data_IF_200293969185
#
_entry.id   IF_200293969185
#
_cell.length_a   1.000
_cell.length_b   1.000
_cell.length_c   1.000
_cell.angle_alpha   90.00
_cell.angle_beta   90.00
_cell.angle_gamma   90.00
#
_symmetry.space_group_name_H-M   'P 1'
#
loop_
_entity.id
_entity.type
_entity.pdbx_description
1 polymer ?
#
# COMPACT_ATOMS: atom_id res chain seq x y z
N UNK A 1 -2.11 9.26 -5.72
CA UNK A 1 -2.65 7.76 -6.71
C UNK A 1 -1.88 6.89 -7.23
N UNK A 2 -1.76 6.14 -6.63
CA UNK A 2 -0.96 4.72 -7.66
C UNK A 2 0.62 4.80 -7.08
N UNK A 3 1.37 3.47 -7.78
CA UNK A 3 2.25 3.22 -7.65
C UNK A 3 3.39 4.28 -8.15
N UNK A 4 4.45 5.39 -8.01
CA UNK A 4 5.18 5.67 -9.54
C UNK A 4 5.28 7.39 -8.95
N UNK A 5 3.82 8.29 -8.27
CA UNK A 5 4.46 9.37 -8.22
C UNK A 5 4.73 9.83 -7.15
N UNK A 6 5.91 10.97 -7.32
CA UNK A 6 6.74 11.62 -6.94
C UNK A 6 5.69 12.89 -6.68
N UNK A 7 5.52 14.08 -5.95
CA UNK A 7 4.89 14.96 -5.86
C UNK A 7 3.51 15.00 -6.46
N UNK A 8 2.59 16.22 -6.90
CA UNK A 8 1.18 16.45 -6.89
C UNK A 8 0.31 15.98 -7.37
N UNK A 9 -0.10 14.76 -6.39
CA UNK A 9 -1.22 13.96 -6.95
C UNK A 9 -1.36 13.17 -5.26
N UNK A 10 -1.03 13.73 -4.26
CA UNK A 10 -1.22 13.49 -3.04
C UNK A 10 -2.61 14.22 -2.52
N UNK A 11 -3.98 13.78 -2.19
CA UNK A 11 -4.98 14.47 -1.74
C UNK A 11 -4.58 15.02 -0.47
N UNK A 12 -4.14 16.45 -1.08
CA UNK A 12 -3.72 17.48 0.53
C UNK A 12 -4.87 18.09 1.45
N UNK A 13 -6.04 17.83 0.78
CA UNK A 13 -7.49 18.09 1.58
C UNK A 13 -7.81 16.57 2.11
N UNK A 14 -7.86 15.71 1.89
CA UNK A 14 -8.10 14.27 2.84
C UNK A 14 -6.78 14.79 3.71
N UNK A 15 -5.19 14.88 3.67
CA UNK A 15 -4.06 15.02 4.62
C UNK A 15 -4.75 16.10 5.62
N UNK A 16 -5.21 16.93 5.17
CA UNK A 16 -4.95 17.97 6.25
C UNK A 16 -6.71 18.02 6.94
N UNK A 17 -7.39 17.33 6.64
CA UNK A 17 -8.89 16.67 7.42
C UNK A 17 -8.35 15.61 7.92
N UNK A 18 -7.52 14.93 7.75
CA UNK A 18 -6.88 13.65 8.81
C UNK A 18 -6.15 14.41 10.12
N UNK A 19 -5.07 15.45 9.48
CA UNK A 19 -4.10 16.19 10.31
C UNK A 19 -4.68 17.16 11.31
N UNK A 20 -6.29 17.26 11.28
CA UNK A 20 -7.28 18.12 11.71
C UNK A 20 -7.39 17.43 13.40
N UNK A 21 -6.94 16.09 13.38
CA UNK A 21 -7.46 15.06 14.22
C UNK A 21 -6.71 13.57 14.55
N UNK A 22 -5.57 13.61 13.76
CA UNK A 22 -4.44 12.92 14.21
C UNK A 22 -3.34 12.99 13.45
N UNK A 23 -1.84 12.44 13.84
CA UNK A 23 -0.52 12.85 13.59
C UNK A 23 -0.62 11.55 12.33
N UNK A 24 -0.13 12.70 11.25
CA UNK A 24 -0.26 12.02 9.95
C UNK A 24 0.97 11.87 9.53
N UNK A 25 1.36 10.32 9.40
CA UNK A 25 2.84 10.38 8.51
C UNK A 25 2.74 9.73 6.73
N UNK A 26 3.30 10.22 6.43
CA UNK A 26 3.50 9.93 4.85
C UNK A 26 5.19 9.75 4.65
N UNK A 27 5.49 8.67 4.09
CA UNK A 27 6.73 8.69 3.18
C UNK A 27 6.46 8.35 2.26
N UNK A 28 7.57 8.34 1.03
CA UNK A 28 7.91 7.67 -0.43
C UNK A 28 8.14 6.29 -0.03
N UNK A 29 7.85 5.54 -0.68
CA UNK A 29 8.44 4.39 -0.91
C UNK A 29 9.90 4.12 -1.68
N UNK A 30 10.28 2.79 -1.40
CA UNK A 30 11.82 3.02 -2.37
C UNK A 30 12.39 3.46 -3.08
N UNK A 31 11.48 3.45 -4.53
CA UNK A 31 12.35 4.62 -5.96
C UNK A 31 11.20 5.17 -5.95
N UNK A 32 11.01 5.82 -5.01
CA UNK A 32 9.87 7.13 -5.60
C UNK A 32 10.27 8.20 -4.53
N UNK A 33 9.57 9.52 -4.99
CA UNK A 33 9.89 10.78 -4.60
C UNK A 33 11.21 10.65 -4.28
N UNK A 34 11.17 11.21 -2.69
CA UNK A 34 12.52 11.30 -2.22
C UNK A 34 13.57 10.02 -1.85
N UNK A 35 12.80 9.32 -1.81
CA UNK A 35 13.54 7.91 -1.18
C UNK A 35 14.52 7.49 -2.64
N UNK A 36 15.48 7.33 -2.69
CA UNK A 36 16.42 6.37 -3.96
C UNK A 36 16.81 5.78 -3.28
N UNK A 37 16.55 4.34 -4.10
CA UNK A 37 16.62 2.92 -4.74
C UNK A 37 17.27 2.58 -5.47
N UNK A 38 18.42 1.90 -6.26
CA UNK A 38 19.00 1.35 -7.74
C UNK A 38 18.20 -0.18 -7.65
N UNK A 39 17.20 0.01 -8.35
CA UNK A 39 15.91 -0.92 -7.88
C UNK A 39 17.19 -2.42 -9.09
N UNK A 40 17.78 -1.96 -10.52
CA UNK A 40 18.54 -2.05 -11.03
C UNK A 40 19.67 -3.19 -10.55
N UNK A 41 20.34 -2.39 -9.82
CA UNK A 41 21.55 -2.99 -9.10
C UNK A 41 20.61 -4.03 -7.46
N UNK A 42 19.51 -3.55 -7.03
CA UNK A 42 19.15 -3.92 -5.96
C UNK A 42 17.92 -4.15 -5.78
N UNK A 43 17.29 -5.70 -6.61
CA UNK A 43 16.22 -5.82 -7.02
C UNK A 43 14.94 -6.35 -5.43
N UNK A 44 13.93 -5.81 -5.24
CA UNK A 44 13.40 -6.08 -3.72
C UNK A 44 11.65 -6.68 -4.23
N UNK A 45 11.25 -7.67 -3.38
CA UNK A 45 9.98 -8.20 -3.36
C UNK A 45 8.65 -6.35 -3.17
N UNK A 46 7.75 -7.25 -3.38
CA UNK A 46 6.43 -6.45 -3.31
C UNK A 46 6.41 -6.29 -1.33
N UNK A 47 6.72 -7.59 -0.59
CA UNK A 47 6.66 -7.64 0.77
C UNK A 47 7.89 -6.91 1.18
N UNK A 48 8.76 -6.19 0.69
CA UNK A 48 9.44 -5.33 1.49
C UNK A 48 9.19 -4.22 1.58
N UNK A 49 8.61 -3.81 0.41
CA UNK A 49 8.02 -2.66 0.45
C UNK A 49 6.61 -2.24 1.38
N UNK A 50 6.14 -3.32 1.45
CA UNK A 50 5.05 -3.60 2.70
C UNK A 50 6.05 -3.52 4.42
N UNK A 51 7.02 -3.55 4.21
CA UNK A 51 7.91 -3.94 5.73
C UNK A 51 8.41 -2.80 6.25
N UNK A 52 8.77 -2.08 4.38
CA UNK A 52 9.49 -0.39 4.98
C UNK A 52 7.76 0.48 5.40
N UNK A 53 6.99 0.29 5.63
CA UNK A 53 6.13 0.91 6.39
C UNK A 53 6.31 0.47 8.07
N UNK A 54 6.36 -0.35 8.07
CA UNK A 54 7.19 -0.93 9.77
C UNK A 54 8.06 -0.29 10.04
N UNK A 55 9.07 -0.29 9.15
CA UNK A 55 10.40 0.47 9.51
C UNK A 55 10.37 2.06 9.87
N UNK A 56 9.40 2.34 9.31
CA UNK A 56 9.19 3.90 9.36
C UNK A 56 8.50 4.15 10.34
N UNK A 57 7.65 3.53 11.07
CA UNK A 57 6.75 3.31 12.42
C UNK A 57 7.89 2.88 13.15
N UNK A 58 8.73 2.27 13.03
CA UNK A 58 9.75 2.07 13.99
C UNK A 58 11.23 3.05 14.88
N UNK A 59 11.10 3.70 13.44
CA UNK A 59 12.13 5.30 13.22
C UNK A 59 11.26 6.00 13.79
N UNK A 60 10.23 6.24 14.07
CA UNK A 60 8.84 7.20 14.66
C UNK A 60 8.82 6.78 16.00
N UNK A 61 9.20 5.45 16.49
CA UNK A 61 8.75 5.59 18.21
C UNK A 61 7.05 4.83 18.07
N UNK A 62 6.21 4.51 16.70
CA UNK A 62 5.09 4.28 16.81
C UNK A 62 4.71 2.60 16.69
N UNK A 63 4.31 2.36 17.66
CA UNK A 63 3.67 0.95 17.67
C UNK A 63 3.03 0.42 17.12
N UNK A 64 1.65 1.20 16.63
CA UNK A 64 0.31 0.81 15.62
C UNK A 64 0.05 1.93 15.61
N UNK A 65 -0.50 1.88 14.00
CA UNK A 65 -1.14 3.09 13.60
C UNK A 65 -2.53 2.45 12.70
N UNK A 66 -3.25 3.44 12.07
CA UNK A 66 -4.12 3.15 11.11
C UNK A 66 -3.95 3.22 10.14
N UNK A 67 -3.35 2.18 8.91
CA UNK A 67 -2.93 1.95 7.87
C UNK A 67 -4.22 2.54 6.65
N UNK A 68 -3.34 3.63 5.82
CA UNK A 68 -4.31 4.03 4.19
C UNK A 68 -3.62 4.13 2.94
N UNK A 69 -4.16 3.17 2.54
CA UNK A 69 -3.65 2.26 1.17
C UNK A 69 -4.46 2.66 0.03
N UNK A 70 -3.38 3.48 -1.24
CA UNK A 70 -4.76 3.58 -2.28
C UNK A 70 -3.87 2.95 -3.41
N UNK A 71 -4.29 2.12 -4.25
CA UNK A 71 -3.95 1.35 -5.50
C UNK A 71 -3.17 0.16 -4.96
N UNK A 72 -1.82 0.49 -5.60
CA UNK A 72 -0.06 -0.15 -4.87
C UNK A 72 -0.01 -0.04 -3.24
N UNK A 73 -0.77 1.07 -3.26
CA UNK A 73 -0.06 1.17 -1.19
C UNK A 73 -1.69 0.33 -0.71
N UNK A 74 -2.77 0.25 -1.03
CA UNK A 74 -3.94 -0.74 -1.16
C UNK A 74 -3.23 -2.37 -0.72
N UNK A 75 -2.28 -2.59 -2.19
CA UNK A 75 -1.86 -4.11 -1.70
C UNK A 75 -0.99 -4.13 -0.70
N UNK A 76 0.16 -3.10 -0.19
CA UNK A 76 1.07 -3.28 0.88
C UNK A 76 0.29 -3.06 2.17
N UNK A 77 -0.70 -2.67 2.23
CA UNK A 77 -1.83 -2.44 3.26
C UNK A 77 -2.44 -3.70 4.01
N UNK A 78 -2.92 -4.58 2.71
CA UNK A 78 -2.97 -5.75 2.51
C UNK A 78 -2.08 -7.11 2.81
N UNK A 79 -1.41 -6.83 2.63
CA UNK A 79 0.27 -7.76 3.28
C UNK A 79 0.48 -7.50 4.78
N UNK A 80 0.69 -5.84 4.91
CA UNK A 80 0.74 -5.83 6.24
C UNK A 80 -0.54 -6.20 7.19
N UNK A 81 -1.63 -6.44 6.84
CA UNK A 81 -2.81 -7.17 7.85
C UNK A 81 -2.29 -8.24 7.62
N UNK A 82 -1.72 -8.81 6.89
CA UNK A 82 -1.43 -10.57 6.91
C UNK A 82 -0.33 -10.57 7.41
N UNK A 83 0.68 -10.34 7.59
CA UNK A 83 1.83 -10.69 8.35
C UNK A 83 1.95 -9.80 9.18
N UNK A 84 1.48 -8.70 9.47
CA UNK A 84 2.30 -7.93 10.52
C UNK A 84 0.90 -6.96 11.24
N UNK A 85 -0.11 -8.00 11.78
CA UNK A 85 -1.58 -7.30 11.77
C UNK A 85 -1.38 -6.94 13.79
N UNK A 86 -0.05 -7.41 15.06
CA UNK A 86 -0.50 -6.36 15.53
C UNK A 86 0.45 -5.03 15.19
N UNK A 87 0.56 -4.49 14.53
CA UNK A 87 1.29 -3.07 13.94
C UNK A 87 -0.17 -1.98 13.13
N UNK A 88 -1.51 -2.91 13.39
CA UNK A 88 -2.25 -2.22 12.72
C UNK A 88 -3.49 -1.50 13.83
N UNK A 89 -4.13 -0.75 14.12
CA UNK A 89 -5.36 -0.32 14.59
C UNK A 89 -6.25 -0.08 13.04
N UNK A 90 -6.15 -0.25 11.98
CA UNK A 90 -7.44 0.07 11.44
C UNK A 90 -6.55 -0.11 9.74
N UNK A 91 -7.25 -1.13 8.81
CA UNK A 91 -6.60 -0.83 7.54
C UNK A 91 -7.90 -0.34 6.63
N UNK A 92 -7.17 1.14 5.65
CA UNK A 92 -8.39 1.74 4.47
C UNK A 92 -7.88 1.07 3.33
N UNK A 93 -8.49 0.63 2.09
CA UNK A 93 -7.61 0.57 0.83
C UNK A 93 -9.19 1.12 0.14
N UNK A 94 -8.09 1.95 -0.68
CA UNK A 94 -8.33 2.77 -1.97
C UNK A 94 -8.27 2.05 -3.33
N UNK A 95 -9.28 2.16 -4.42
CA UNK A 95 -8.97 1.98 -5.59
C UNK A 95 -7.78 0.88 -5.57
N UNK A 96 -8.21 -0.66 -4.94
CA UNK A 96 -7.24 -1.46 -5.09
C UNK A 96 -7.69 -2.64 -5.65
N UNK A 97 -7.17 -3.90 -5.40
CA UNK A 97 -8.03 -5.08 -6.36
C UNK A 97 -7.61 -6.07 -5.07
N UNK A 98 -8.07 -7.13 -4.98
CA UNK A 98 -8.40 -8.15 -4.44
C UNK A 98 -6.53 -9.36 -4.53
N UNK A 99 -6.41 -10.02 -3.68
CA UNK A 99 -4.65 -10.48 -3.82
C UNK A 99 -5.16 -11.48 -5.12
N UNK A 100 -4.60 -11.67 -5.87
CA UNK A 100 -4.71 -12.55 -6.71
C UNK A 100 -3.40 -13.70 -6.75
N UNK A 101 -3.94 -14.93 -7.29
CA UNK A 101 -2.83 -16.02 -7.38
C UNK A 101 -2.13 -15.57 -8.64
N UNK A 102 -3.33 -15.06 -9.82
CA UNK A 102 -2.65 -14.74 -11.09
C UNK A 102 -1.90 -13.17 -10.43
N UNK A 103 -0.84 -13.31 -11.52
CA UNK A 103 0.29 -12.31 -11.46
C UNK A 103 0.05 -10.91 -12.05
N UNK A 104 0.27 -9.65 -11.03
CA UNK A 104 -0.05 -8.68 -11.91
C UNK A 104 0.84 -8.32 -13.02
N UNK A 105 -0.42 -7.94 -14.34
CA UNK A 105 -0.36 -7.93 -15.60
C UNK A 105 -0.30 -9.09 -16.32
N UNK A 106 -0.61 -10.36 -15.89
CA UNK A 106 -1.38 -11.20 -16.72
C UNK A 106 -2.44 -10.90 -17.42
N UNK A 107 -2.77 -10.93 -18.28
CA UNK A 107 -3.73 -10.60 -19.28
C UNK A 107 -5.24 -11.99 -18.61
N UNK A 108 -5.68 -11.17 -17.87
CA UNK A 108 -7.03 -12.25 -18.05
C UNK A 108 -7.54 -12.28 -19.24
N UNK A 109 -7.44 -13.71 -19.52
CA UNK A 109 -8.78 -13.48 -21.11
C UNK A 109 -10.14 -13.38 -20.83
N UNK A 110 -10.10 -12.15 -21.03
CA UNK A 110 -11.82 -11.89 -21.01
C UNK A 110 -12.77 -12.45 -21.86
N UNK A 111 -13.24 -13.98 -21.28
CA UNK A 111 -14.02 -14.72 -22.00
C UNK A 111 -14.59 -15.87 -20.70
N UNK A 112 -15.02 -15.54 -20.25
CA UNK A 112 -16.14 -16.46 -19.15
C UNK A 112 -16.98 -15.90 -18.19
N UNK A 113 -17.91 -15.40 -18.20
CA UNK A 113 -18.54 -15.15 -16.63
C UNK A 113 -18.76 -16.33 -16.03
N UNK A 114 -18.51 -16.14 -14.78
CA UNK A 114 -18.48 -17.48 -13.91
C UNK A 114 -20.02 -17.54 -13.63
N UNK A 115 -19.97 -19.06 -13.94
CA UNK A 115 -21.47 -19.69 -13.64
C UNK A 115 -22.10 -19.67 -12.58
N UNK A 116 -23.11 -19.43 -12.46
CA UNK A 116 -23.80 -19.33 -10.80
C UNK A 116 -23.38 -20.66 -9.90
N UNK A 117 -23.12 -20.18 -8.69
CA UNK A 117 -23.46 -20.99 -7.26
C UNK A 117 -24.82 -21.07 -7.40
N UNK A 118 -25.21 -22.28 -6.73
CA UNK A 118 -26.79 -23.12 -6.50
C UNK A 118 -26.62 -22.57 -4.88
N UNK A 119 -27.78 -22.24 -5.16
CA UNK A 119 -28.20 -22.03 -3.65
C UNK A 119 -28.58 -22.97 -2.52
#
# INVERSE_FOLDING_TARGET
MGAQASGPGRPDELVDMLASRHRVIRYDHRDTGRSIWPFDQQPHPLTRLAEDAVTVLDGLGVERAHVVGMSLGGMLARLLVADRPDRLLSATLIGTSALSAVPYGARTEHGSRPRNFPA
#
